data_IF_599778313638
#
_entry.id   IF_599778313638
#
_cell.length_a   1.000
_cell.length_b   1.000
_cell.length_c   1.000
_cell.angle_alpha   90.00
_cell.angle_beta   90.00
_cell.angle_gamma   90.00
#
_symmetry.space_group_name_H-M   'P 1'
#
loop_
_entity.id
_entity.type
_entity.pdbx_description
1 polymer ?
#
# COMPACT_ATOMS: atom_id res chain seq x y z
N UNK A 1 8.12 44.35 9.09
CA UNK A 1 8.30 43.39 9.50
C UNK A 1 9.29 42.23 9.54
N UNK A 2 10.05 42.98 10.44
CA UNK A 2 11.50 41.63 10.19
C UNK A 2 11.60 40.64 11.19
N UNK A 3 10.41 40.41 11.78
CA UNK A 3 9.93 39.49 13.12
C UNK A 3 9.53 38.28 12.95
N UNK A 4 8.76 38.85 11.78
CA UNK A 4 7.47 37.37 11.52
C UNK A 4 8.43 36.62 10.54
N UNK A 5 9.46 36.77 9.31
CA UNK A 5 10.28 36.37 8.57
C UNK A 5 11.30 35.41 9.90
N UNK A 6 11.28 35.75 10.52
CA UNK A 6 12.48 35.49 12.01
C UNK A 6 12.12 34.16 12.60
N UNK A 7 10.53 34.26 12.83
CA UNK A 7 9.75 33.26 13.52
C UNK A 7 9.63 31.89 12.41
N UNK A 8 8.90 32.50 11.06
CA UNK A 8 8.45 31.14 10.39
C UNK A 8 10.36 30.20 9.98
N UNK A 9 11.06 31.07 9.82
CA UNK A 9 12.60 30.36 9.71
C UNK A 9 12.83 29.75 11.11
N UNK A 10 12.34 30.18 12.12
CA UNK A 10 12.87 29.20 13.22
C UNK A 10 11.56 27.77 13.58
N UNK A 11 10.61 28.48 13.00
CA UNK A 11 9.29 27.23 12.90
C UNK A 11 9.81 25.83 11.68
N UNK A 12 10.76 26.26 10.49
CA UNK A 12 10.79 25.83 9.46
C UNK A 12 11.81 24.69 9.91
N UNK A 13 12.90 25.41 10.56
CA UNK A 13 14.12 24.50 11.10
C UNK A 13 13.58 23.62 12.15
N UNK A 14 12.93 23.45 13.36
CA UNK A 14 12.43 23.14 13.86
C UNK A 14 11.23 21.75 13.43
N UNK A 15 10.70 22.22 12.52
CA UNK A 15 10.02 21.17 11.87
C UNK A 15 10.92 20.16 11.45
N UNK A 16 11.83 20.42 10.36
CA UNK A 16 12.55 19.53 9.97
C UNK A 16 13.60 18.62 10.98
N UNK A 17 13.69 19.03 12.09
CA UNK A 17 15.04 18.74 13.19
C UNK A 17 14.07 17.89 13.54
N UNK A 18 12.46 17.70 13.99
CA UNK A 18 11.84 17.03 14.54
C UNK A 18 11.04 15.87 13.52
N UNK A 19 11.04 15.90 12.05
CA UNK A 19 11.06 14.86 11.28
C UNK A 19 12.30 14.07 11.02
N UNK A 20 13.39 14.54 11.15
CA UNK A 20 14.97 14.06 11.11
C UNK A 20 15.00 12.56 12.86
N UNK A 21 13.98 13.15 13.79
CA UNK A 21 14.92 12.62 14.92
C UNK A 21 13.21 11.34 14.94
N UNK A 22 12.52 10.97 14.14
CA UNK A 22 11.10 10.54 13.68
C UNK A 22 9.98 10.91 14.80
N UNK A 23 10.03 12.32 14.89
CA UNK A 23 8.96 13.06 15.98
C UNK A 23 7.67 13.16 15.34
N UNK A 24 7.44 11.90 14.72
CA UNK A 24 5.91 12.27 14.43
C UNK A 24 4.78 12.28 15.54
N UNK A 25 4.20 13.73 15.32
CA UNK A 25 2.89 14.36 15.79
C UNK A 25 1.98 13.25 15.99
N UNK A 26 1.92 12.96 14.79
CA UNK A 26 0.79 11.59 14.52
C UNK A 26 0.87 10.31 13.85
N UNK A 27 1.11 9.14 13.70
CA UNK A 27 1.45 7.84 13.16
C UNK A 27 -0.14 7.73 12.35
N UNK A 28 -0.58 7.74 11.51
CA UNK A 28 -2.08 7.08 10.51
C UNK A 28 -1.54 5.14 10.27
N UNK A 29 -2.11 4.42 10.75
CA UNK A 29 -1.60 3.46 10.36
C UNK A 29 -2.84 3.00 9.76
N UNK A 30 -2.44 3.23 8.25
CA UNK A 30 -3.48 2.66 7.16
C UNK A 30 -3.72 0.87 6.57
N UNK A 31 -4.68 0.75 7.28
CA UNK A 31 -4.88 -0.87 6.87
C UNK A 31 -5.00 -0.97 5.31
N UNK A 32 -4.01 -1.60 4.17
CA UNK A 32 -4.29 -1.78 3.30
C UNK A 32 -5.23 -2.94 2.91
N UNK A 33 -5.89 -3.32 2.31
CA UNK A 33 -6.90 -4.55 1.65
C UNK A 33 -6.15 -5.60 1.69
N UNK A 34 -6.28 -6.59 1.74
CA UNK A 34 -5.86 -8.13 1.20
C UNK A 34 -5.05 -8.21 0.38
N UNK A 35 -5.71 -7.35 -0.55
CA UNK A 35 -5.92 -7.93 -2.28
C UNK A 35 -4.47 -6.48 -2.61
N UNK A 36 -4.26 -5.51 -2.17
CA UNK A 36 -3.69 -4.30 -2.56
C UNK A 36 -2.01 -5.21 -1.50
N UNK A 37 -2.11 -5.71 -0.57
CA UNK A 37 -0.79 -6.20 0.69
C UNK A 37 -0.27 -7.12 -0.45
N UNK A 38 -1.10 -8.71 -0.86
CA UNK A 38 -1.10 -9.33 -1.82
C UNK A 38 -0.29 -8.85 -3.37
N UNK A 39 -0.63 -7.77 -3.79
CA UNK A 39 0.01 -7.66 -5.10
C UNK A 39 0.90 -7.03 -4.87
N UNK A 40 1.09 -6.17 -3.90
CA UNK A 40 2.67 -5.50 -3.49
C UNK A 40 4.12 -6.40 -3.09
N UNK A 41 3.20 -7.44 -2.20
CA UNK A 41 4.49 -8.39 -2.17
C UNK A 41 4.93 -9.35 -3.23
N UNK A 42 3.80 -9.39 -4.24
CA UNK A 42 3.86 -10.03 -5.28
C UNK A 42 5.09 -9.32 -6.30
N UNK A 43 5.33 -8.24 -6.14
CA UNK A 43 5.37 -7.21 -7.19
C UNK A 43 5.22 -6.99 -8.78
N UNK A 44 3.99 -7.85 -9.47
CA UNK A 44 3.32 -7.42 -10.39
C UNK A 44 2.09 -6.17 -10.67
N UNK A 45 2.08 -5.81 -11.63
CA UNK A 45 1.13 -5.06 -11.91
C UNK A 45 -0.57 -5.36 -11.76
N UNK A 46 -1.19 -4.83 -11.72
CA UNK A 46 -2.36 -4.73 -11.50
C UNK A 46 -3.02 -6.13 -12.92
N UNK A 47 -2.51 -5.88 -13.84
CA UNK A 47 -3.30 -6.71 -15.08
C UNK A 47 -2.74 -7.74 -14.80
N UNK A 48 -1.36 -8.19 -14.48
CA UNK A 48 -0.75 -9.13 -14.61
C UNK A 48 -0.91 -10.12 -12.96
N UNK A 49 -1.61 -9.73 -11.83
CA UNK A 49 -2.05 -9.93 -11.18
C UNK A 49 -3.17 -10.42 -10.94
N UNK A 50 -3.94 -9.71 -11.31
CA UNK A 50 -5.29 -9.87 -12.04
C UNK A 50 -5.45 -11.19 -12.65
N UNK A 51 -4.98 -11.36 -14.06
CA UNK A 51 -4.83 -12.52 -14.83
C UNK A 51 -4.27 -13.67 -14.14
N UNK A 52 -3.49 -13.81 -13.09
CA UNK A 52 -3.41 -14.64 -12.48
C UNK A 52 -4.51 -15.32 -11.49
N UNK A 53 -4.44 -13.95 -11.50
CA UNK A 53 -5.92 -14.66 -9.88
C UNK A 53 -7.14 -15.26 -10.47
N UNK A 54 -7.26 -15.17 -12.03
CA UNK A 54 -7.97 -15.42 -12.75
C UNK A 54 -9.70 -14.36 -13.04
N UNK A 55 -9.03 -12.85 -12.77
CA UNK A 55 -10.26 -12.17 -12.53
C UNK A 55 -10.21 -11.12 -13.39
N UNK A 56 -10.83 -10.06 -13.56
CA UNK A 56 -10.90 -8.50 -14.52
C UNK A 56 -9.51 -7.96 -13.44
N UNK A 57 -9.12 -6.76 -14.72
CA UNK A 57 -7.93 -6.16 -13.51
C UNK A 57 -9.09 -5.04 -12.65
N UNK A 58 -10.28 -5.01 -13.84
CA UNK A 58 -11.54 -3.98 -12.78
C UNK A 58 -12.13 -4.82 -11.40
N UNK A 59 -12.39 -5.88 -11.52
CA UNK A 59 -12.54 -6.99 -10.24
C UNK A 59 -11.25 -6.89 -8.77
N UNK A 60 -10.22 -6.99 -9.66
CA UNK A 60 -8.97 -6.40 -8.20
C UNK A 60 -9.23 -4.93 -7.84
N UNK A 61 -9.34 -4.12 -9.08
CA UNK A 61 -9.45 -2.73 -8.38
C UNK A 61 -10.65 -2.35 -7.43
N UNK A 62 -11.75 -3.15 -7.75
CA UNK A 62 -12.32 -2.77 -6.61
C UNK A 62 -12.33 -3.75 -5.22
N UNK A 63 -11.30 -4.35 -5.53
CA UNK A 63 -11.16 -5.45 -4.21
C UNK A 63 -9.81 -4.11 -3.20
N UNK A 64 -8.79 -3.97 -4.16
CA UNK A 64 -7.50 -2.91 -3.55
C UNK A 64 -8.45 -1.46 -3.19
N UNK A 65 -9.76 -1.37 -3.77
CA UNK A 65 -9.94 0.36 -3.04
C UNK A 65 -10.95 -0.28 -2.34
N UNK A 66 -11.27 -1.53 -1.83
CA UNK A 66 -12.33 -1.71 -0.72
C UNK A 66 -13.64 -1.83 -1.34
N UNK A 67 -14.25 -1.23 -2.33
CA UNK A 67 -15.53 -1.54 -2.84
C UNK A 67 -16.48 -2.50 -2.53
N UNK A 68 -15.42 -3.56 -2.68
CA UNK A 68 -15.86 -4.67 -2.88
C UNK A 68 -14.89 -5.77 -2.28
N UNK A 69 -15.98 -7.29 -1.53
CA UNK A 69 -14.80 -8.06 -0.45
C UNK A 69 -14.77 -8.99 -1.97
N UNK A 70 -13.40 -9.60 -1.67
CA UNK A 70 -13.11 -11.02 -2.48
C UNK A 70 -14.21 -12.45 -2.11
N UNK A 71 -14.19 -13.53 -2.59
CA UNK A 71 -14.51 -14.46 -2.38
C UNK A 71 -14.01 -15.63 -1.45
N UNK A 72 -14.43 -16.49 -0.82
CA UNK A 72 -13.75 -16.94 0.32
C UNK A 72 -12.65 -18.02 -0.26
N UNK A 73 -12.70 -18.07 -1.85
CA UNK A 73 -11.63 -18.86 -2.75
C UNK A 73 -10.71 -17.47 -3.04
N UNK A 74 -11.19 -16.51 -3.41
CA UNK A 74 -10.04 -15.27 -3.34
C UNK A 74 -9.31 -14.76 -2.53
N UNK A 75 -9.63 -14.85 -1.08
CA UNK A 75 -9.14 -14.54 -0.24
C UNK A 75 -8.28 -15.38 0.53
N UNK A 76 -8.60 -17.13 0.15
CA UNK A 76 -7.65 -17.58 0.24
C UNK A 76 -6.15 -17.60 -0.55
N UNK A 77 -6.29 -17.47 -2.30
CA UNK A 77 -5.15 -17.57 -2.85
C UNK A 77 -4.77 -16.09 -2.28
N UNK A 78 -5.21 -15.03 -2.06
CA UNK A 78 -4.65 -13.42 -1.54
C UNK A 78 -4.14 -13.69 -0.80
N UNK A 79 -4.19 -14.84 0.87
CA UNK A 79 -3.24 -15.00 1.60
C UNK A 79 -2.03 -15.79 1.17
N UNK A 80 -2.15 -16.85 -0.11
CA UNK A 80 -1.20 -17.75 -0.33
C UNK A 80 0.08 -16.92 -1.56
N UNK A 81 -0.88 -15.96 -1.87
CA UNK A 81 0.03 -14.89 -2.56
C UNK A 81 0.78 -13.90 -1.72
N UNK A 82 -0.14 -13.36 -0.53
CA UNK A 82 1.07 -12.71 0.53
C UNK A 82 2.05 -13.46 1.51
N UNK A 83 1.96 -14.52 1.39
CA UNK A 83 2.87 -15.32 2.16
C UNK A 83 4.26 -16.53 1.60
N UNK A 84 3.83 -16.47 0.27
CA UNK A 84 4.66 -17.36 -0.65
C UNK A 84 3.92 -16.41 -2.08
N UNK A 85 4.84 -15.39 -2.67
CA UNK A 85 4.92 -14.74 -3.28
C UNK A 85 5.47 -15.80 -5.01
N UNK A 86 6.04 -16.37 -4.02
CA UNK A 86 7.37 -17.19 -5.71
C UNK A 86 6.11 -18.02 -6.14
N UNK A 87 5.35 -19.10 -5.40
CA UNK A 87 4.28 -19.75 -6.16
C UNK A 87 3.43 -19.05 -7.35
N UNK A 88 3.00 -17.67 -7.10
CA UNK A 88 2.60 -17.00 -8.23
C UNK A 88 3.43 -16.75 -9.33
N UNK A 89 4.64 -16.50 -9.12
CA UNK A 89 5.72 -16.35 -9.98
C UNK A 89 6.18 -17.28 -10.82
N UNK A 90 5.78 -18.51 -10.21
CA UNK A 90 6.01 -19.77 -11.29
C UNK A 90 4.88 -19.93 -12.08
N UNK A 91 3.93 -19.11 -12.24
CA UNK A 91 2.48 -19.35 -13.10
C UNK A 91 2.62 -18.45 -13.81
N UNK A 92 3.45 -17.59 -13.35
CA UNK A 92 3.79 -16.23 -14.64
C UNK A 92 4.56 -16.49 -15.70
N UNK A 93 4.45 -17.46 -16.65
CA UNK A 93 5.35 -17.37 -17.93
C UNK A 93 4.44 -16.29 -18.93
#
# INVERSE_FOLDING_TARGET
MPSELRKFQQDLLESVRQMRKDQAARVTNVKLPAAAEARAKVGLSQQEFARLLGVSARTLQDWEQGRREPTGAAKMLLRVAASHPEVLLELHE
#
